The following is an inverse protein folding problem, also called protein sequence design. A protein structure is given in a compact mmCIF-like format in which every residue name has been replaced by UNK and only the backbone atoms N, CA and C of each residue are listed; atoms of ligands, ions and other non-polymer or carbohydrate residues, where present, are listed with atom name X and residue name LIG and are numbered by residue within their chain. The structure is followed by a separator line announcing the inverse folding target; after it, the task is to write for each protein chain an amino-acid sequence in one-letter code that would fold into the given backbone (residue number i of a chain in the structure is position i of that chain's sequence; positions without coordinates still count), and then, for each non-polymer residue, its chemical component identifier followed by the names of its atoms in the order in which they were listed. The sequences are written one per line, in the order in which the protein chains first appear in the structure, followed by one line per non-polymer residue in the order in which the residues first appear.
data_IF_430778020037
#
_entry.id   IF_430778020037
#
_cell.length_a   1.000
_cell.length_b   1.000
_cell.length_c   1.000
_cell.angle_alpha   90.00
_cell.angle_beta   90.00
_cell.angle_gamma   90.00
#
_symmetry.space_group_name_H-M   'P 1'
#
loop_
_entity.id
_entity.type
_entity.pdbx_description
1 polymer ?
#
# COMPACT_ATOMS: atom_id res chain seq x y z
N UNK A 1 -4.94 7.88 -12.56
CA UNK A 1 -3.34 7.70 -12.58
C UNK A 1 -3.08 6.35 -11.32
N UNK A 2 -2.09 5.37 -12.12
CA UNK A 2 -1.41 4.51 -11.57
C UNK A 2 0.19 4.84 -10.91
N UNK A 3 0.18 4.41 -10.08
CA UNK A 3 1.49 5.07 -9.18
C UNK A 3 2.20 4.03 -8.54
N UNK A 4 3.30 3.14 -8.86
CA UNK A 4 3.97 2.01 -8.85
C UNK A 4 4.63 2.11 -7.31
N UNK A 5 4.31 1.21 -6.37
CA UNK A 5 5.72 1.76 -5.66
C UNK A 5 5.72 0.07 -5.36
N UNK A 6 6.34 -0.41 -4.78
CA UNK A 6 7.09 -2.05 -4.39
C UNK A 6 6.16 -2.15 -3.11
N UNK A 7 5.60 -3.33 -2.08
CA UNK A 7 5.74 -3.69 -0.65
C UNK A 7 6.72 -4.76 -0.45
N UNK A 8 7.57 -4.32 0.51
CA UNK A 8 8.21 -5.46 1.07
C UNK A 8 7.69 -6.12 2.49
N UNK A 9 7.18 -7.09 2.34
CA UNK A 9 6.74 -8.01 3.30
C UNK A 9 7.80 -9.22 4.11
N UNK A 10 7.78 -8.96 5.33
CA UNK A 10 8.37 -10.52 5.71
C UNK A 10 8.58 -11.51 5.67
N UNK A 11 9.23 -12.44 5.48
CA UNK A 11 8.87 -13.85 5.49
C UNK A 11 7.49 -14.28 6.20
N UNK A 12 6.89 -14.95 6.03
CA UNK A 12 5.84 -15.52 6.34
C UNK A 12 4.95 -14.94 7.18
N UNK A 13 5.00 -13.37 7.03
CA UNK A 13 3.86 -12.59 7.28
C UNK A 13 2.87 -12.32 6.32
N UNK A 14 1.54 -11.79 6.89
CA UNK A 14 0.50 -11.62 5.72
C UNK A 14 0.28 -10.28 6.33
N UNK A 15 -0.01 -9.18 5.45
CA UNK A 15 -0.40 -8.09 5.29
C UNK A 15 -1.83 -7.27 5.15
N UNK A 16 -2.77 -6.56 5.30
CA UNK A 16 -3.77 -6.08 5.14
C UNK A 16 -3.49 -4.54 4.36
N UNK A 17 -3.92 -4.06 3.75
CA UNK A 17 -3.75 -2.70 3.23
C UNK A 17 -5.19 -2.49 3.01
N UNK A 18 -5.54 -1.45 3.14
CA UNK A 18 -7.11 -1.23 3.80
C UNK A 18 -7.27 0.86 3.44
N UNK A 19 -8.44 0.95 2.41
CA UNK A 19 -8.92 2.17 2.33
C UNK A 19 -9.25 2.52 3.43
N UNK A 20 -9.20 3.47 4.12
CA UNK A 20 -10.20 4.28 5.11
C UNK A 20 -11.51 4.47 4.31
N UNK A 21 -12.75 3.87 5.37
CA UNK A 21 -13.77 3.95 5.05
C UNK A 21 -14.70 5.06 4.62
N UNK A 22 -14.12 6.84 5.14
CA UNK A 22 -14.46 7.89 4.43
C UNK A 22 -14.16 7.70 2.95
N UNK A 23 -12.64 7.54 2.54
CA UNK A 23 -11.80 7.64 1.36
C UNK A 23 -12.31 6.40 0.16
N UNK A 24 -13.34 5.28 0.25
CA UNK A 24 -13.32 4.67 -0.23
C UNK A 24 -13.97 5.25 -1.37
N UNK A 25 -13.76 4.36 -2.95
CA UNK A 25 -13.83 5.49 -4.02
C UNK A 25 -13.47 6.76 -4.36
N UNK A 26 -12.45 7.11 -3.62
CA UNK A 26 -11.31 8.48 -3.91
C UNK A 26 -10.10 7.48 -4.52
N UNK A 27 -9.59 6.42 -4.20
CA UNK A 27 -8.50 6.05 -4.30
C UNK A 27 -8.65 4.35 -4.12
N UNK A 28 -7.68 3.70 -4.77
CA UNK A 28 -7.76 1.94 -4.71
C UNK A 28 -6.35 1.62 -5.11
N UNK A 29 -5.69 0.45 -4.53
CA UNK A 29 -4.81 -0.67 -3.98
C UNK A 29 -4.76 -1.83 -4.78
N UNK A 30 -3.82 -1.82 -5.77
CA UNK A 30 -3.65 -3.19 -5.59
C UNK A 30 -1.76 -3.77 -5.68
N UNK A 31 -1.87 -4.76 -5.53
CA UNK A 31 -0.47 -5.95 -4.70
C UNK A 31 -0.83 -7.28 -5.14
N UNK A 32 -0.17 -7.89 -5.00
CA UNK A 32 0.17 -9.45 -4.95
C UNK A 32 -0.53 -10.00 -6.13
N UNK A 33 -0.71 -9.59 -7.33
CA UNK A 33 -1.18 -9.89 -8.50
C UNK A 33 -2.61 -9.94 -8.82
N UNK A 34 -3.59 -8.83 -7.51
CA UNK A 34 -4.61 -8.61 -7.85
C UNK A 34 -5.08 -7.81 -9.53
N UNK A 35 -6.02 -8.57 -10.01
CA UNK A 35 -6.22 -7.94 -11.69
C UNK A 35 -6.99 -6.73 -11.84
N UNK A 36 -7.50 -6.22 -10.65
CA UNK A 36 -8.90 -5.25 -10.17
C UNK A 36 -8.16 -4.73 -9.09
N UNK A 37 -7.96 -3.03 -9.27
CA UNK A 37 -8.31 -2.79 -8.40
C UNK A 37 -8.92 -2.58 -6.79
N UNK A 38 -8.58 -2.93 -5.96
CA UNK A 38 -9.73 -2.67 -4.28
C UNK A 38 -9.53 -1.83 -3.37
N UNK A 39 -10.40 -1.90 -2.26
CA UNK A 39 -10.22 -0.63 -1.39
C UNK A 39 -9.74 -1.91 -0.18
N UNK A 40 -9.22 -3.16 -0.29
CA UNK A 40 -8.97 -4.06 0.23
C UNK A 40 -8.04 -5.03 -0.36
N UNK A 41 -6.77 -4.63 0.26
CA UNK A 41 -5.63 -5.88 -0.56
C UNK A 41 -5.19 -6.85 0.79
N UNK A 42 -5.21 -8.01 0.81
CA UNK A 42 -4.43 -8.76 0.78
C UNK A 42 -3.35 -9.63 0.28
N UNK A 43 -2.33 -9.09 1.06
CA UNK A 43 -1.09 -10.26 1.07
C UNK A 43 -0.76 -10.93 1.89
N UNK A 44 -1.29 -12.37 1.46
CA UNK A 44 -0.92 -13.53 1.74
C UNK A 44 0.74 -14.05 2.47
N UNK A 45 0.85 -14.73 3.11
CA UNK A 45 2.18 -15.78 3.43
C UNK A 45 2.92 -15.77 1.99
N UNK A 46 4.07 -15.61 1.82
CA UNK A 46 5.08 -15.88 0.76
C UNK A 46 6.27 -16.65 1.44
N UNK A 47 6.32 -17.97 1.42
CA UNK A 47 7.23 -19.03 1.65
C UNK A 47 8.15 -18.64 0.53
N UNK A 48 9.13 -17.49 0.46
CA UNK A 48 10.48 -17.16 -0.19
C UNK A 48 11.46 -17.40 0.44
N UNK A 49 12.60 -17.74 -0.06
CA UNK A 49 14.44 -18.05 0.54
C UNK A 49 14.81 -16.77 0.87
N UNK A 50 14.44 -15.11 0.69
CA UNK A 50 15.05 -14.28 1.00
C UNK A 50 13.72 -14.18 2.74
N UNK A 51 14.98 -13.02 3.54
CA UNK A 51 13.94 -12.82 4.84
C UNK A 51 13.20 -11.52 4.47
N UNK A 52 12.86 -10.71 3.42
CA UNK A 52 12.02 -9.93 2.79
C UNK A 52 11.60 -10.45 1.32
N UNK A 53 10.20 -10.61 1.27
CA UNK A 53 9.31 -11.05 -0.24
C UNK A 53 8.99 -9.52 -0.42
N UNK A 54 9.13 -9.11 -2.12
CA UNK A 54 8.96 -7.78 -2.89
C UNK A 54 7.56 -7.96 -3.35
N UNK A 55 6.34 -7.60 -3.00
CA UNK A 55 5.06 -7.60 -3.67
C UNK A 55 5.09 -6.37 -4.80
N UNK A 56 4.26 -6.44 -6.23
CA UNK A 56 4.98 -5.47 -6.81
C UNK A 56 3.04 -4.98 -7.30
N UNK A 57 2.95 -3.77 -7.15
CA UNK A 57 1.49 -3.03 -7.10
C UNK A 57 2.14 -1.52 -7.08
N UNK A 58 0.90 -0.98 -6.41
CA UNK A 58 0.57 0.43 -6.38
C UNK A 58 -0.52 0.88 -6.22
N UNK A 59 -0.69 2.20 -6.05
CA UNK A 59 -2.02 3.08 -6.26
C UNK A 59 -2.66 3.95 -6.89
N UNK A 60 -3.94 3.57 -7.26
CA UNK A 60 -4.87 3.85 -8.13
C UNK A 60 -5.47 5.32 -7.72
N UNK A 61 -4.96 6.31 -8.17
CA UNK A 61 -5.71 7.87 -7.67
C UNK A 61 -6.34 8.83 -9.35
N UNK A 62 -7.31 9.24 -8.38
CA UNK A 62 -7.86 10.74 -9.64
C UNK A 62 -6.44 11.56 -9.51
N UNK A 63 -5.84 12.03 -8.52
CA UNK A 63 -5.15 13.52 -8.93
C UNK A 63 -3.65 12.67 -7.70
N UNK A 64 -2.92 13.50 -7.62
CA UNK A 64 -1.67 13.29 -6.61
C UNK A 64 -2.62 13.78 -5.30
N UNK A 65 -1.70 13.06 -4.13
CA UNK A 65 -2.04 13.39 -3.27
C UNK A 65 -1.49 12.61 -1.57
N UNK A 66 -2.05 12.98 -0.39
CA UNK A 66 -0.99 12.34 0.67
C UNK A 66 -2.23 11.19 1.10
N UNK A 67 -1.79 10.03 1.04
CA UNK A 67 -2.85 9.05 1.14
C UNK A 67 -2.47 8.20 2.65
N UNK A 68 -3.69 8.59 3.25
CA UNK A 68 -4.26 7.64 4.50
C UNK A 68 -3.99 6.02 4.46
N UNK A 69 -3.24 5.24 4.25
CA UNK A 69 -3.64 3.87 4.11
C UNK A 69 -3.86 2.61 5.72
N UNK A 70 -4.66 2.29 6.42
CA UNK A 70 -4.56 1.00 7.50
C UNK A 70 -3.79 -0.17 6.77
N UNK A 71 -2.84 0.15 7.65
CA UNK A 71 -2.07 -1.31 7.39
C UNK A 71 -2.71 -2.74 8.85
N UNK A 72 -2.90 -3.67 8.52
CA UNK A 72 -2.78 -4.61 9.41
C UNK A 72 -1.97 -5.51 9.19
N UNK A 73 -0.91 -6.11 10.32
CA UNK A 73 -0.10 -7.79 10.02
C UNK A 73 -0.77 -8.35 10.85
N UNK A 74 -0.46 -9.90 10.59
CA UNK A 74 -1.27 -10.49 11.78
C UNK A 74 -1.26 -10.70 12.99
N UNK A 75 -2.20 -10.76 13.70
CA UNK A 75 -2.09 -10.91 15.40
C UNK A 75 -2.01 -9.25 15.73
N UNK A 76 -2.02 -8.49 15.13
CA UNK A 76 -1.64 -6.63 15.24
C UNK A 76 -3.30 -5.88 15.10
N UNK A 77 -2.79 -4.83 15.86
CA UNK A 77 -4.25 -3.88 15.90
C UNK A 77 -3.95 -2.84 14.18
N UNK A 78 -4.81 -2.39 13.58
CA UNK A 78 -4.45 -1.84 12.08
C UNK A 78 -3.89 -0.23 12.69
N UNK A 79 -2.88 -0.03 11.89
CA UNK A 79 -2.23 1.19 11.90
C UNK A 79 -2.42 2.09 10.88
N UNK A 80 -2.92 3.43 11.02
CA UNK A 80 -2.59 4.28 9.74
C UNK A 80 -1.08 4.80 9.73
N UNK A 81 -0.82 4.87 8.15
CA UNK A 81 0.36 5.30 7.70
C UNK A 81 -0.09 6.24 6.30
N UNK A 82 0.90 7.35 6.35
CA UNK A 82 0.65 8.27 5.22
C UNK A 82 1.73 8.13 4.12
N UNK A 83 1.13 8.17 3.07
CA UNK A 83 1.66 7.73 1.57
C UNK A 83 2.04 8.99 0.75
N UNK A 84 3.08 9.20 0.53
CA UNK A 84 2.69 10.43 -0.52
C UNK A 84 2.62 10.30 -1.68
N UNK A 85 1.63 10.35 -2.66
CA UNK A 85 1.44 9.57 -4.01
C UNK A 85 1.42 10.82 -4.99
N UNK A 86 2.76 11.06 -5.47
CA UNK A 86 2.62 12.71 -6.33
C UNK A 86 2.63 13.96 -5.42
N UNK A 87 2.32 13.85 -4.45
CA UNK A 87 2.06 14.86 -3.31
C UNK A 87 2.85 14.09 -2.08
N UNK A 88 3.77 15.07 -1.23
CA UNK A 88 4.04 14.73 -0.14
C UNK A 88 2.96 14.83 1.08
N UNK A 89 3.53 13.78 2.28
CA UNK A 89 2.75 13.92 2.95
C UNK A 89 3.01 14.88 4.33
N UNK A 90 2.47 15.49 5.29
CA UNK A 90 2.94 16.23 6.37
C UNK A 90 4.17 15.55 7.00
N UNK A 91 5.48 16.22 6.68
CA UNK A 91 6.82 15.78 7.57
C UNK A 91 7.44 14.86 6.43
N UNK A 92 7.18 14.61 5.19
CA UNK A 92 7.48 14.03 4.39
C UNK A 92 8.73 15.12 3.32
N UNK A 93 9.83 14.22 3.07
CA UNK A 93 10.42 15.59 1.86
C UNK A 93 9.60 15.35 0.75
N UNK A 94 9.56 16.04 0.01
CA UNK A 94 9.40 16.06 -1.46
C UNK A 94 10.21 14.87 -2.22
N UNK A 95 8.97 14.75 -3.43
CA UNK A 95 9.50 13.46 -3.85
C UNK A 95 10.97 13.87 -4.66
N UNK A 96 11.78 12.31 -4.68
CA UNK A 96 13.06 12.91 -5.38
C UNK A 96 12.92 13.39 -6.81
N UNK A 97 13.67 14.41 -7.29
CA UNK A 97 13.25 14.79 -8.77
C UNK A 97 14.25 13.35 -9.45
N UNK A 98 14.03 12.80 -10.77
CA UNK A 98 14.54 11.90 -11.45
C UNK A 98 14.93 12.75 -12.87
#
# INVERSE_FOLDING_TARGET
MFAKQGLLVRRGEMVELIVPEELRGRFWLEWGGLRTPSDHVVVDRCDGNDEWVVFVGGYFVRRAACLPVMVRVRGGEPRQVHIGVGAPCPGQSPAPRI
#
